data_IF_631107993036
#
_entry.id   IF_631107993036
#
_cell.length_a   1.000
_cell.length_b   1.000
_cell.length_c   1.000
_cell.angle_alpha   90.00
_cell.angle_beta   90.00
_cell.angle_gamma   90.00
#
_symmetry.space_group_name_H-M   'P 1'
#
loop_
_entity.id
_entity.type
_entity.pdbx_description
1 polymer ?
#
# COMPACT_ATOMS: atom_id res chain seq x y z
N UNK A 1 32.51 16.58 0.15
CA UNK A 1 33.28 16.48 1.53
C UNK A 1 33.05 14.51 1.42
N UNK A 2 34.29 14.51 1.83
CA UNK A 2 34.36 12.48 2.09
C UNK A 2 33.48 12.47 2.50
N UNK A 3 32.29 10.92 2.09
CA UNK A 3 31.27 10.14 3.16
C UNK A 3 32.24 8.74 3.26
N UNK A 4 31.51 8.24 4.00
CA UNK A 4 31.74 6.28 3.98
C UNK A 4 30.01 5.88 3.55
N UNK A 5 29.98 5.02 2.45
CA UNK A 5 28.85 4.32 1.94
C UNK A 5 28.57 3.05 3.28
N UNK A 6 27.47 3.77 3.10
CA UNK A 6 26.58 2.78 4.50
C UNK A 6 26.57 0.73 3.61
N UNK A 7 26.92 0.76 2.56
CA UNK A 7 26.41 -0.68 1.75
C UNK A 7 28.10 -1.18 1.79
N UNK A 8 28.85 -0.88 0.65
CA UNK A 8 30.70 -1.09 0.51
C UNK A 8 31.71 -0.41 1.55
N UNK A 9 31.16 0.20 2.27
CA UNK A 9 32.13 0.71 2.93
C UNK A 9 32.99 1.64 2.63
N UNK A 10 33.27 1.90 1.22
CA UNK A 10 34.10 2.89 0.60
C UNK A 10 33.90 4.63 0.97
N UNK A 11 35.05 5.26 1.15
CA UNK A 11 34.99 6.71 0.73
C UNK A 11 34.82 6.74 -0.88
N UNK A 12 33.62 7.87 -0.57
CA UNK A 12 33.24 8.65 -2.33
C UNK A 12 32.95 9.93 -1.32
N UNK A 13 33.03 11.31 -2.42
CA UNK A 13 32.98 12.06 -2.84
C UNK A 13 31.58 12.56 -2.49
N UNK A 14 30.90 13.12 -2.07
CA UNK A 14 28.94 13.56 -1.86
C UNK A 14 29.17 14.62 -1.28
N UNK A 15 27.69 15.03 -1.62
CA UNK A 15 26.97 16.46 -1.15
C UNK A 15 26.59 16.03 0.33
N UNK A 16 26.99 16.93 0.95
CA UNK A 16 26.08 16.94 2.49
C UNK A 16 24.87 16.23 2.29
N UNK A 17 24.85 15.07 3.36
CA UNK A 17 23.31 13.76 3.13
C UNK A 17 23.38 12.42 2.40
N UNK A 18 24.42 12.45 1.05
CA UNK A 18 24.37 11.68 0.35
C UNK A 18 25.10 10.32 1.32
N UNK A 19 24.22 9.25 1.13
CA UNK A 19 24.91 8.04 2.26
C UNK A 19 25.35 7.09 1.17
N UNK A 20 25.61 6.58 0.15
CA UNK A 20 25.69 5.97 -0.99
C UNK A 20 26.66 6.19 -1.67
N UNK A 21 27.79 5.96 -2.23
CA UNK A 21 28.73 5.98 -3.10
C UNK A 21 28.10 5.90 -4.62
N UNK A 22 27.06 5.36 -4.57
CA UNK A 22 26.85 5.51 -6.50
C UNK A 22 24.50 4.71 -6.05
N UNK A 23 24.22 4.52 -7.22
CA UNK A 23 22.67 4.28 -7.31
C UNK A 23 22.61 2.84 -6.65
N UNK A 24 23.85 2.11 -7.30
CA UNK A 24 23.96 0.70 -6.93
C UNK A 24 23.54 0.24 -5.64
N UNK A 25 24.93 0.91 -4.94
CA UNK A 25 24.88 0.73 -3.83
C UNK A 25 23.59 1.05 -2.63
N UNK A 26 23.06 2.11 -3.14
CA UNK A 26 21.74 2.89 -2.48
C UNK A 26 20.47 1.81 -3.20
N UNK A 27 20.79 0.29 -3.66
CA UNK A 27 19.32 -0.16 -4.54
C UNK A 27 20.00 -1.64 -3.94
N UNK A 28 20.82 -1.91 -3.90
CA UNK A 28 21.99 -3.32 -2.88
C UNK A 28 21.28 -2.90 -1.30
N UNK A 29 21.53 -1.75 -0.44
CA UNK A 29 21.52 -1.79 0.85
C UNK A 29 20.11 -2.07 1.08
N UNK A 30 19.13 -1.07 0.08
CA UNK A 30 17.94 -1.12 0.05
C UNK A 30 16.96 -2.18 -0.16
N UNK A 31 17.74 -3.25 -1.11
CA UNK A 31 17.34 -4.99 -1.23
C UNK A 31 17.99 -5.66 -0.42
N UNK A 32 18.82 -5.24 0.81
CA UNK A 32 18.82 -6.14 2.08
C UNK A 32 18.03 -5.57 3.29
N UNK A 33 17.65 -4.03 3.30
CA UNK A 33 16.61 -4.08 4.60
C UNK A 33 14.95 -4.28 4.14
N UNK A 34 14.19 -4.25 2.96
CA UNK A 34 13.17 -4.80 2.28
C UNK A 34 13.68 -6.26 2.40
N UNK A 35 12.58 -7.06 3.03
CA UNK A 35 12.87 -8.42 2.46
C UNK A 35 11.59 -8.92 1.37
N UNK A 36 12.36 -8.88 0.48
CA UNK A 36 11.50 -8.70 -0.91
C UNK A 36 11.10 -9.84 -1.63
N UNK A 37 9.75 -10.23 -1.81
CA UNK A 37 9.73 -11.05 -2.47
C UNK A 37 9.39 -12.70 -2.61
N UNK A 38 10.02 -13.31 -1.59
CA UNK A 38 10.16 -14.72 -1.82
C UNK A 38 9.51 -15.63 -2.56
N UNK A 39 8.46 -15.04 -2.35
CA UNK A 39 7.38 -15.47 -2.95
C UNK A 39 6.29 -15.03 -4.36
N UNK A 40 7.05 -13.93 -4.77
CA UNK A 40 6.66 -13.53 -6.14
C UNK A 40 7.80 -12.49 -7.45
N UNK A 41 8.93 -13.49 -6.94
CA UNK A 41 10.17 -13.13 -7.70
C UNK A 41 9.89 -13.14 -9.05
N UNK A 42 8.72 -14.37 -9.81
CA UNK A 42 8.60 -14.20 -10.97
C UNK A 42 7.36 -13.60 -11.51
N UNK A 43 6.77 -12.63 -10.52
CA UNK A 43 5.67 -11.92 -11.24
C UNK A 43 5.98 -10.16 -11.36
N UNK A 44 5.74 -9.78 -13.19
CA UNK A 44 6.45 -8.45 -13.01
C UNK A 44 5.01 -7.89 -12.08
N UNK A 45 5.24 -6.47 -11.75
CA UNK A 45 4.55 -5.64 -10.73
C UNK A 45 2.74 -5.35 -11.19
N UNK A 46 2.93 -5.55 -12.26
CA UNK A 46 1.47 -5.28 -12.60
C UNK A 46 0.50 -6.35 -12.35
N UNK A 47 0.76 -8.04 -12.23
CA UNK A 47 0.46 -8.94 -11.90
C UNK A 47 -0.19 -9.42 -10.70
N UNK A 48 1.36 -8.46 -10.34
CA UNK A 48 1.57 -8.53 -8.43
C UNK A 48 0.35 -7.86 -7.51
N UNK A 49 0.54 -6.55 -8.65
CA UNK A 49 -0.73 -5.37 -8.18
C UNK A 49 -2.35 -6.10 -8.25
N UNK A 50 -2.32 -6.29 -9.46
CA UNK A 50 -3.61 -7.29 -9.59
C UNK A 50 -4.03 -8.64 -8.50
N UNK A 51 -3.38 -9.19 -8.53
CA UNK A 51 -3.49 -10.45 -7.66
C UNK A 51 -3.78 -9.66 -6.08
N UNK A 52 -3.25 -8.71 -5.85
CA UNK A 52 -2.93 -7.58 -3.96
C UNK A 52 -4.87 -7.54 -4.32
N UNK A 53 -5.12 -6.66 -5.65
CA UNK A 53 -6.68 -5.99 -5.77
C UNK A 53 -7.69 -7.44 -5.44
N UNK A 54 -7.16 -8.54 -5.95
CA UNK A 54 -8.48 -9.30 -5.89
C UNK A 54 -8.43 -10.16 -4.35
N UNK A 55 -7.32 -10.00 -3.47
CA UNK A 55 -6.80 -10.63 -2.28
C UNK A 55 -7.52 -9.24 -1.51
N UNK A 56 -7.74 -8.37 -1.55
CA UNK A 56 -8.86 -7.15 -1.22
C UNK A 56 -10.07 -7.46 -1.48
N UNK A 57 -10.64 -7.41 -2.51
CA UNK A 57 -11.80 -7.77 -3.14
C UNK A 57 -11.98 -8.79 -2.51
N UNK A 58 -11.72 -10.00 -2.07
CA UNK A 58 -12.26 -11.31 -1.42
C UNK A 58 -12.43 -10.71 0.01
N UNK A 59 -11.64 -10.21 0.72
CA UNK A 59 -11.36 -9.22 2.04
C UNK A 59 -12.57 -9.10 2.96
N UNK A 60 -12.50 -7.73 1.66
CA UNK A 60 -13.83 -6.92 1.79
C UNK A 60 -15.52 -7.57 1.48
N UNK A 61 -15.21 -8.48 0.80
CA UNK A 61 -16.39 -9.00 0.44
C UNK A 61 -17.07 -10.11 2.02
N UNK A 62 -15.94 -10.71 2.81
CA UNK A 62 -16.09 -11.75 3.63
C UNK A 62 -16.12 -10.67 4.73
N UNK A 63 -16.37 -8.91 4.96
CA UNK A 63 -16.66 -8.09 5.49
C UNK A 63 -18.07 -7.33 5.58
N UNK A 64 -18.60 -7.85 4.21
CA UNK A 64 -20.06 -7.69 3.85
C UNK A 64 -20.25 -6.20 3.07
N UNK A 65 -19.10 -6.07 2.70
CA UNK A 65 -19.15 -5.09 1.59
C UNK A 65 -19.42 -5.67 0.31
N UNK A 66 -20.37 -5.01 -0.91
CA UNK A 66 -20.17 -5.03 -2.26
C UNK A 66 -19.34 -4.60 -2.52
N UNK A 67 -18.27 -5.09 -3.47
CA UNK A 67 -17.16 -4.70 -4.13
C UNK A 67 -16.96 -4.74 -6.02
N UNK A 68 -16.87 -3.26 -6.01
CA UNK A 68 -16.50 -3.59 -7.26
C UNK A 68 -15.10 -2.97 -7.64
N UNK A 69 -14.67 -3.50 -8.82
CA UNK A 69 -12.73 -3.35 -9.04
C UNK A 69 -12.88 -2.26 -10.54
N UNK A 70 -12.39 -1.62 -10.26
CA UNK A 70 -11.76 -0.69 -11.51
C UNK A 70 -11.79 -1.57 -12.84
N UNK A 71 -12.18 -1.61 -13.57
CA UNK A 71 -10.81 -2.07 -15.39
C UNK A 71 -10.62 -0.87 -15.63
N UNK A 72 -10.43 -0.01 -15.59
CA UNK A 72 -9.21 1.04 -16.29
C UNK A 72 -8.56 1.39 -14.80
N UNK A 73 -7.04 1.32 -15.27
CA UNK A 73 -6.08 1.70 -14.77
C UNK A 73 -6.07 3.43 -14.44
N UNK A 74 -6.68 4.10 -15.40
CA UNK A 74 -6.42 5.43 -14.76
C UNK A 74 -7.60 5.90 -14.16
N UNK A 75 -8.31 5.07 -13.72
CA UNK A 75 -9.38 5.50 -12.38
C UNK A 75 -8.73 6.23 -11.04
N UNK A 76 -9.87 6.63 -10.22
CA UNK A 76 -9.31 7.69 -9.04
C UNK A 76 -9.36 6.74 -7.73
N UNK A 77 -9.48 5.24 -8.00
CA UNK A 77 -9.62 4.69 -7.25
C UNK A 77 -9.45 2.76 -8.22
N UNK A 78 -8.65 1.74 -7.27
CA UNK A 78 -9.11 0.68 -7.56
C UNK A 78 -9.91 -0.31 -7.60
N UNK A 79 -10.80 0.24 -6.46
CA UNK A 79 -11.90 -0.82 -5.70
C UNK A 79 -13.29 0.59 -5.18
N UNK A 80 -13.91 0.57 -5.77
CA UNK A 80 -15.18 0.92 -4.39
C UNK A 80 -16.20 -0.42 -4.05
N UNK A 81 -16.37 -0.17 -2.45
CA UNK A 81 -17.10 -0.90 -1.41
C UNK A 81 -18.24 0.10 -1.10
N UNK A 82 -19.45 -0.50 -1.00
CA UNK A 82 -20.63 -0.37 -0.65
C UNK A 82 -20.73 -1.64 0.59
N UNK A 83 -21.77 -0.89 1.57
CA UNK A 83 -21.64 -1.63 2.99
C UNK A 83 -22.98 -0.10 3.86
N UNK A 84 -24.09 -0.86 4.10
CA UNK A 84 -24.71 0.05 4.70
C UNK A 84 -25.18 1.29 3.93
N UNK A 85 -25.58 1.59 2.75
CA UNK A 85 -25.63 2.39 1.87
C UNK A 85 -24.48 3.59 1.63
N UNK A 86 -22.86 2.99 1.76
CA UNK A 86 -22.06 4.29 2.44
C UNK A 86 -20.92 3.93 1.33
N UNK A 87 -20.98 4.58 0.36
CA UNK A 87 -19.90 3.93 -0.46
C UNK A 87 -18.24 4.30 -0.41
N UNK A 88 -17.39 3.98 -0.43
CA UNK A 88 -15.80 3.63 0.01
C UNK A 88 -15.19 3.80 -1.08
N UNK A 89 -14.10 4.39 -1.50
CA UNK A 89 -13.00 4.17 -2.36
C UNK A 89 -12.00 3.69 -2.14
N UNK A 90 -11.20 2.87 -2.04
CA UNK A 90 -10.00 1.79 -1.75
C UNK A 90 -8.94 2.08 -2.90
N UNK A 91 -7.88 2.59 -2.21
CA UNK A 91 -6.36 2.66 -3.29
C UNK A 91 -5.75 1.33 -2.14
N UNK A 92 -5.37 0.44 -3.14
CA UNK A 92 -4.73 -0.78 -3.04
C UNK A 92 -3.50 -1.17 -3.04
N UNK A 93 -2.44 -0.97 -2.38
CA UNK A 93 -1.20 -1.68 -2.19
C UNK A 93 -0.45 -2.77 -2.02
N UNK A 94 0.21 -3.01 -2.68
CA UNK A 94 1.44 -4.30 -1.90
C UNK A 94 2.19 -3.83 -1.03
N UNK A 95 2.70 -3.85 0.27
CA UNK A 95 3.52 -3.66 1.38
C UNK A 95 4.83 -4.91 1.54
N UNK A 96 5.35 -4.28 2.58
CA UNK A 96 6.92 -5.49 3.07
C UNK A 96 6.83 -5.14 4.22
N UNK A 97 7.14 -6.08 5.51
CA UNK A 97 7.59 -5.08 6.98
C UNK A 97 8.92 -5.26 6.56
N UNK A 98 8.94 -3.56 7.23
CA UNK A 98 10.58 -3.49 7.46
C UNK A 98 11.12 -4.46 8.94
N UNK A 99 12.71 -4.36 8.85
CA UNK A 99 13.03 -5.17 10.02
C UNK A 99 12.74 -5.08 11.43
N UNK A 100 12.05 -3.45 11.80
CA UNK A 100 11.29 -3.55 12.84
C UNK A 100 10.03 -3.47 13.02
N UNK A 101 9.30 -4.78 12.55
CA UNK A 101 7.67 -4.64 12.19
C UNK A 101 6.99 -3.69 11.73
N UNK A 102 7.49 -2.82 11.14
CA UNK A 102 6.46 -1.70 10.77
C UNK A 102 6.54 -2.12 9.16
N UNK A 103 5.14 -1.46 8.78
CA UNK A 103 4.69 -1.80 7.36
C UNK A 103 5.77 -0.32 6.56
N UNK A 104 5.81 -1.44 5.32
CA UNK A 104 6.17 -0.17 4.57
C UNK A 104 5.50 -0.56 3.64
N UNK A 105 5.39 0.85 2.45
CA UNK A 105 4.50 0.85 1.22
C UNK A 105 4.88 2.25 0.82
N UNK A 106 4.95 2.76 -0.61
CA UNK A 106 5.15 3.80 -1.15
C UNK A 106 4.23 4.71 -0.76
N UNK A 107 3.71 5.78 -0.32
CA UNK A 107 3.05 6.69 -0.05
C UNK A 107 2.67 7.67 -1.47
N UNK A 108 3.25 8.01 -2.29
CA UNK A 108 3.66 8.72 -3.26
C UNK A 108 1.35 8.51 -4.26
N UNK A 109 1.21 9.46 -4.45
CA UNK A 109 0.18 10.05 -5.28
C UNK A 109 -1.44 8.64 -5.12
N UNK A 110 -1.77 8.85 -3.71
CA UNK A 110 -2.68 8.08 -3.18
C UNK A 110 -3.87 8.77 -3.81
N UNK A 111 -4.47 8.11 -4.56
CA UNK A 111 -5.73 8.80 -4.90
C UNK A 111 -7.03 8.41 -4.44
N UNK A 112 -7.57 8.22 -3.43
CA UNK A 112 -8.49 7.63 -2.74
C UNK A 112 -8.39 7.53 -1.24
N UNK A 113 -9.83 8.07 -1.01
CA UNK A 113 -9.76 8.32 0.87
C UNK A 113 -8.92 7.62 1.67
N UNK A 114 -8.98 5.88 1.50
CA UNK A 114 -9.12 4.63 2.09
C UNK A 114 -8.06 4.21 1.47
N UNK A 115 -7.12 3.48 1.91
CA UNK A 115 -5.59 2.68 1.43
C UNK A 115 -5.79 2.14 2.37
N UNK A 116 -5.59 0.21 1.34
CA UNK A 116 -5.27 -1.06 1.64
C UNK A 116 -4.24 -1.39 1.36
N UNK A 117 -3.52 -1.71 2.36
CA UNK A 117 -2.12 -2.09 2.75
C UNK A 117 -1.98 -4.36 2.51
N UNK A 118 -2.12 -4.76 1.31
CA UNK A 118 -1.59 -6.38 1.15
C UNK A 118 -0.28 -6.46 1.53
N UNK A 119 0.04 -7.69 2.28
CA UNK A 119 0.86 -7.78 2.96
C UNK A 119 1.09 -9.48 2.16
N UNK A 120 1.97 -10.08 1.22
CA UNK A 120 2.22 -11.25 0.55
C UNK A 120 2.66 -11.81 1.61
N UNK A 121 3.60 -12.39 2.66
CA UNK A 121 4.41 -13.17 3.57
C UNK A 121 3.36 -13.62 3.98
N UNK A 122 2.69 -12.82 4.81
CA UNK A 122 1.50 -13.80 5.52
C UNK A 122 0.21 -13.04 5.71
N UNK A 123 -0.38 -12.77 4.15
CA UNK A 123 -1.85 -12.62 4.07
C UNK A 123 -2.36 -11.38 4.39
N UNK A 124 -1.61 -10.51 5.05
CA UNK A 124 -2.24 -9.71 6.09
C UNK A 124 -2.77 -8.36 5.30
N UNK A 125 -3.64 -7.39 6.16
CA UNK A 125 -4.32 -6.42 5.64
C UNK A 125 -4.07 -4.92 6.41
N UNK A 126 -3.51 -4.32 6.06
CA UNK A 126 -2.97 -3.00 7.06
C UNK A 126 -4.17 -1.84 6.14
N UNK A 127 -4.43 -0.79 6.96
CA UNK A 127 -5.25 -0.21 6.67
C UNK A 127 -4.67 1.75 6.87
N UNK A 128 -5.10 2.44 6.00
CA UNK A 128 -5.06 3.84 6.53
C UNK A 128 -6.33 5.12 5.85
N UNK A 129 -6.81 5.30 6.49
CA UNK A 129 -6.75 5.61 8.08
C UNK A 129 -7.09 3.87 9.09
N UNK A 130 -6.31 3.99 9.99
CA UNK A 130 -6.73 2.70 10.54
C UNK A 130 -8.00 1.84 11.49
N UNK A 131 -9.15 2.76 10.97
CA UNK A 131 -10.53 2.83 10.79
C UNK A 131 -11.25 2.86 9.56
N UNK A 132 -11.98 2.03 9.20
CA UNK A 132 -13.05 2.71 8.18
C UNK A 132 -14.09 3.05 9.28
N UNK A 133 -14.03 4.67 9.53
CA UNK A 133 -15.52 5.63 10.04
C UNK A 133 -15.66 5.47 8.54
N UNK A 134 -17.14 5.15 8.62
CA UNK A 134 -18.53 5.66 7.99
C UNK A 134 -18.60 7.40 7.65
N UNK A 135 -17.64 7.39 6.93
CA UNK A 135 -18.03 9.07 6.53
C UNK A 135 -19.62 9.31 6.35
N UNK A 136 -20.19 9.31 7.32
CA UNK A 136 -21.54 9.84 7.58
C UNK A 136 -22.23 9.25 8.71
N UNK A 137 -22.67 9.84 9.77
CA UNK A 137 -23.19 9.58 10.73
C UNK A 137 -24.01 11.28 10.54
N UNK A 138 -24.57 11.52 9.61
CA UNK A 138 -25.64 12.69 9.19
C UNK A 138 -26.55 11.83 9.95
N UNK A 139 -27.34 12.69 11.52
CA UNK A 139 -28.27 12.41 11.74
C UNK A 139 -29.72 12.06 11.89
N UNK A 140 -29.70 10.40 12.21
CA UNK A 140 -31.24 9.97 11.33
C UNK A 140 -32.43 10.84 11.55
N UNK A 141 -32.27 11.83 12.30
CA UNK A 141 -33.74 12.73 12.48
C UNK A 141 -34.71 13.58 11.57
N UNK A 142 -34.64 12.66 10.48
CA UNK A 142 -35.30 13.42 9.08
C UNK A 142 -35.88 12.33 8.24
N UNK A 143 -36.48 11.34 8.43
CA UNK A 143 -36.99 10.41 8.13
C UNK A 143 -38.32 10.10 8.80
N UNK A 144 -38.69 11.08 9.64
CA UNK A 144 -40.71 11.33 10.03
C UNK A 144 -41.56 10.64 8.21
N UNK A 145 -41.48 10.03 7.62
CA UNK A 145 -42.21 9.52 6.66
C UNK A 145 -43.72 9.22 7.50
N UNK A 146 -44.63 10.22 7.67
CA UNK A 146 -45.85 10.13 7.52
C UNK A 146 -46.60 9.26 6.55
#
# INVERSE_FOLDING_TARGET
MKGICRECGKEFDGNKGRVYCDQFCNAAYRRKQYNPRAKTKHLNAGTTGAIAELAVCQHLMMKGYEVHRAVSQASNSDLIGIKNNVVYRFEVRTGSYLKNGKVWCPKQNIKAENLIVFIFSDHSFHYSPEEFVPAYLGSPDNLSMS
#
